data_IF_760315939887
#
_entry.id   IF_760315939887
#
_cell.length_a   1.000
_cell.length_b   1.000
_cell.length_c   1.000
_cell.angle_alpha   90.00
_cell.angle_beta   90.00
_cell.angle_gamma   90.00
#
_symmetry.space_group_name_H-M   'P 1'
#
loop_
_entity.id
_entity.type
_entity.pdbx_description
1 polymer ?
#
# COMPACT_ATOMS: atom_id res chain seq x y z
N UNK A 1 8.12 -10.75 -7.59
CA UNK A 1 6.96 -11.32 -7.27
C UNK A 1 6.45 -10.13 -7.99
N UNK A 2 5.19 -10.09 -8.33
CA UNK A 2 4.14 -9.43 -8.80
C UNK A 2 3.04 -9.10 -7.33
N UNK A 3 3.50 -8.53 -6.72
CA UNK A 3 2.16 -8.60 -5.83
C UNK A 3 0.56 -8.08 -6.54
N UNK A 4 -0.21 -9.00 -6.13
CA UNK A 4 -1.56 -9.12 -6.36
C UNK A 4 -2.14 -7.60 -5.71
N UNK A 5 -3.34 -6.99 -6.09
CA UNK A 5 -4.26 -6.36 -5.26
C UNK A 5 -4.44 -6.67 -3.70
N UNK A 6 -5.08 -8.41 -3.87
CA UNK A 6 -5.61 -8.62 -2.98
C UNK A 6 -4.20 -8.92 -1.71
N UNK A 7 -3.15 -9.21 -1.91
CA UNK A 7 -2.16 -9.12 -1.02
C UNK A 7 -1.04 -7.97 -1.25
N UNK A 8 -1.20 -6.45 -1.61
CA UNK A 8 -1.47 -5.10 -1.50
C UNK A 8 -2.37 -4.38 0.11
N UNK A 9 -3.04 -4.87 -0.11
CA UNK A 9 -4.02 -4.34 0.78
C UNK A 9 -4.25 -5.01 2.20
N UNK A 10 -4.28 -6.56 2.09
CA UNK A 10 -3.59 -7.06 3.04
C UNK A 10 -2.84 -6.82 3.69
N UNK A 11 -1.66 -6.89 3.25
CA UNK A 11 -0.14 -6.00 3.86
C UNK A 11 0.08 -4.87 4.38
N UNK A 12 -0.69 -3.81 4.01
CA UNK A 12 -0.90 -2.67 4.25
C UNK A 12 -2.19 -2.87 5.58
N UNK A 13 -3.29 -3.28 5.53
CA UNK A 13 -4.66 -3.44 6.25
C UNK A 13 -3.81 -3.96 7.79
N UNK A 14 -2.73 -4.60 7.68
CA UNK A 14 -2.63 -5.83 9.02
C UNK A 14 -1.01 -4.86 9.52
N UNK A 15 -0.85 -3.52 8.72
CA UNK A 15 0.70 -2.82 9.49
C UNK A 15 0.10 -1.82 10.68
N UNK A 16 -1.00 -1.92 11.23
CA UNK A 16 -1.37 -1.17 12.09
C UNK A 16 -1.79 -2.14 12.95
N UNK A 17 -2.00 -2.18 14.42
CA UNK A 17 -3.18 -2.52 15.36
C UNK A 17 -3.81 -1.65 15.93
N UNK A 18 -5.13 -1.61 15.83
CA UNK A 18 -5.95 -0.24 16.24
C UNK A 18 -6.62 -1.13 17.72
N UNK A 19 -6.42 -0.22 18.59
CA UNK A 19 -7.61 -0.97 19.85
C UNK A 19 -9.06 -0.92 19.16
N UNK A 20 -9.26 -2.00 20.25
CA UNK A 20 -11.01 -2.23 19.79
C UNK A 20 -12.11 -1.18 20.75
N UNK A 21 -11.71 -0.18 20.56
CA UNK A 21 -12.55 1.30 20.74
C UNK A 21 -13.16 1.70 19.54
N UNK A 22 -14.14 2.87 19.96
CA UNK A 22 -15.15 3.78 18.97
C UNK A 22 -14.37 4.49 18.11
N UNK A 23 -12.82 4.66 18.69
CA UNK A 23 -11.67 5.76 18.20
C UNK A 23 -11.41 4.75 17.40
N UNK A 24 -10.52 3.88 17.54
CA UNK A 24 -9.98 3.09 17.47
C UNK A 24 -10.34 1.90 16.02
N UNK A 25 -11.50 1.93 16.19
CA UNK A 25 -12.38 1.58 14.78
C UNK A 25 -13.12 2.77 13.41
N UNK A 26 -12.74 3.53 13.91
CA UNK A 26 -12.76 5.02 12.81
C UNK A 26 -11.34 4.99 12.69
N UNK A 27 -10.24 4.87 13.13
CA UNK A 27 -9.07 4.82 12.77
C UNK A 27 -9.07 3.64 11.72
N UNK A 28 -8.98 2.84 11.91
CA UNK A 28 -9.10 1.27 11.33
C UNK A 28 -9.84 1.75 9.78
N UNK A 29 -10.99 2.40 10.11
CA UNK A 29 -12.25 2.37 8.63
C UNK A 29 -11.10 3.65 8.04
N UNK A 30 -10.67 4.64 8.62
CA UNK A 30 -10.10 5.46 7.79
C UNK A 30 -8.42 4.88 7.07
N UNK A 31 -7.64 4.09 7.83
CA UNK A 31 -6.74 3.64 7.09
C UNK A 31 -6.98 2.56 6.04
N UNK A 32 -8.20 2.05 6.12
CA UNK A 32 -8.51 1.29 5.36
C UNK A 32 -9.02 1.59 4.26
N UNK A 33 -9.84 2.74 3.78
CA UNK A 33 -10.19 3.63 2.82
C UNK A 33 -9.12 4.48 2.36
N UNK A 34 -7.51 4.91 2.62
CA UNK A 34 -6.60 5.07 2.15
C UNK A 34 -5.61 4.12 1.34
N UNK A 35 -5.56 3.04 2.11
CA UNK A 35 -5.22 2.26 1.43
C UNK A 35 -5.86 1.97 -0.40
N UNK A 36 -7.32 2.02 -0.06
CA UNK A 36 -8.42 1.66 -0.80
C UNK A 36 -8.12 2.76 -2.06
N UNK A 37 -7.94 4.25 -1.86
CA UNK A 37 -7.56 4.80 -2.67
C UNK A 37 -5.94 4.94 -3.20
N UNK A 38 -5.69 4.44 -2.60
CA UNK A 38 -3.70 3.54 -3.04
C UNK A 38 -4.04 2.88 -4.20
N UNK A 39 -4.77 2.11 -3.60
CA UNK A 39 -5.31 0.27 -4.47
C UNK A 39 -5.72 1.15 -5.72
N UNK A 40 -6.37 1.97 -6.11
CA UNK A 40 -7.67 2.42 -6.89
C UNK A 40 -7.21 3.18 -7.82
N UNK A 41 -6.11 4.07 -7.48
CA UNK A 41 -5.68 5.29 -8.12
C UNK A 41 -5.38 5.18 -9.54
N UNK A 42 -5.65 5.41 -10.57
CA UNK A 42 -5.98 5.86 -11.96
C UNK A 42 -4.45 5.94 -12.72
N UNK A 43 -3.72 6.59 -12.01
CA UNK A 43 -2.24 7.23 -12.54
C UNK A 43 -1.60 7.36 -11.70
N UNK A 44 -0.22 7.63 -11.74
CA UNK A 44 1.08 8.24 -10.87
C UNK A 44 0.77 9.25 -9.78
N UNK A 45 0.24 10.62 -10.43
CA UNK A 45 -0.25 11.78 -9.32
C UNK A 45 -1.48 11.30 -8.42
N UNK A 46 -2.23 10.65 -8.90
CA UNK A 46 -3.33 10.21 -7.87
C UNK A 46 -2.77 9.33 -6.97
N UNK A 47 -1.95 8.13 -7.06
CA UNK A 47 -0.82 7.51 -6.76
C UNK A 47 -0.06 8.11 -5.40
N UNK A 48 0.40 9.09 -5.66
CA UNK A 48 1.44 9.69 -5.22
C UNK A 48 1.04 10.49 -3.96
N UNK A 49 -0.38 11.00 -4.45
CA UNK A 49 -1.29 11.85 -3.70
C UNK A 49 -1.57 11.14 -2.57
N UNK A 50 -1.89 9.41 -2.49
CA UNK A 50 -2.67 8.81 -1.69
C UNK A 50 -1.92 8.07 -0.63
N UNK A 51 -0.13 8.15 -1.37
CA UNK A 51 0.50 7.65 -0.37
C UNK A 51 0.76 8.44 0.58
N UNK A 52 1.15 9.66 -0.55
CA UNK A 52 1.43 11.11 0.92
C UNK A 52 0.15 11.22 2.18
N UNK A 53 -0.79 11.20 1.77
CA UNK A 53 -1.81 10.84 2.38
C UNK A 53 -1.73 9.89 4.01
N UNK A 54 -1.59 9.22 3.44
CA UNK A 54 -1.92 7.45 3.93
C UNK A 54 -0.42 7.84 4.94
N UNK A 55 0.68 8.17 4.44
CA UNK A 55 2.28 8.44 5.41
C UNK A 55 1.60 9.73 6.56
N UNK A 56 1.08 10.72 6.05
CA UNK A 56 1.01 11.57 6.97
C UNK A 56 -0.61 11.09 7.77
N UNK A 57 -1.32 10.24 7.67
CA UNK A 57 -1.94 9.75 8.52
C UNK A 57 -1.66 8.74 9.29
N UNK A 58 -0.02 7.73 9.03
CA UNK A 58 0.64 6.93 9.52
C UNK A 58 1.43 7.64 11.00
N UNK A 59 2.13 8.91 10.46
CA UNK A 59 2.51 9.97 11.43
C UNK A 59 1.93 11.11 12.80
N UNK A 60 0.60 10.96 12.37
CA UNK A 60 -0.13 12.01 12.92
C UNK A 60 -1.02 10.73 14.15
N UNK A 61 -0.88 9.20 13.95
CA UNK A 61 -1.16 8.40 14.39
C UNK A 61 -0.16 8.34 15.40
N UNK A 62 0.81 8.41 15.15
CA UNK A 62 2.13 7.51 15.39
C UNK A 62 2.38 9.12 16.79
N UNK A 63 2.31 10.38 16.23
CA UNK A 63 2.88 11.68 17.26
C UNK A 63 1.63 11.92 18.11
N UNK A 64 0.18 11.13 18.21
CA UNK A 64 -0.71 11.45 19.18
C UNK A 64 -0.96 10.30 19.89
N UNK A 65 0.50 9.31 19.92
CA UNK A 65 0.33 8.22 20.32
C UNK A 65 -0.79 7.10 20.54
N UNK A 66 -1.30 6.85 19.21
CA UNK A 66 -2.51 5.99 19.15
C UNK A 66 -1.76 5.13 18.73
N UNK A 67 -0.87 4.69 17.98
CA UNK A 67 -0.35 3.84 17.77
C UNK A 67 1.35 3.58 17.79
N UNK A 68 1.86 2.62 18.18
CA UNK A 68 3.46 2.78 18.72
C UNK A 68 4.08 2.95 17.64
N UNK A 69 5.37 4.23 17.79
CA UNK A 69 6.49 4.02 16.38
C UNK A 69 7.52 2.76 16.32
N UNK A 70 6.93 2.36 15.17
CA UNK A 70 7.67 1.22 14.73
C UNK A 70 8.58 1.42 13.32
N UNK A 71 10.05 1.48 13.42
CA UNK A 71 10.37 1.00 12.45
C UNK A 71 10.13 0.10 11.39
N UNK A 72 9.75 -1.33 11.82
CA UNK A 72 9.67 -2.66 11.15
C UNK A 72 8.26 -1.99 10.71
N UNK A 73 7.18 -1.64 11.15
CA UNK A 73 6.19 -1.54 10.05
C UNK A 73 6.41 -0.22 9.47
N UNK A 74 7.09 1.00 9.86
CA UNK A 74 7.14 2.19 8.66
C UNK A 74 8.19 1.21 7.42
N UNK A 75 8.85 0.60 7.29
CA UNK A 75 10.07 -0.38 6.50
C UNK A 75 8.95 -1.17 5.44
N UNK A 76 7.44 -1.83 6.10
CA UNK A 76 6.71 -2.87 5.58
C UNK A 76 5.38 -1.92 4.88
N UNK A 77 5.45 -0.92 5.07
CA UNK A 77 5.19 0.31 4.32
C UNK A 77 4.99 0.71 3.55
N UNK A 78 6.51 1.25 3.34
CA UNK A 78 7.07 1.64 2.34
C UNK A 78 7.86 0.67 1.18
N UNK A 79 8.35 -0.80 1.84
CA UNK A 79 7.93 -1.72 0.78
C UNK A 79 6.77 -1.84 -0.04
N UNK A 80 5.85 -2.05 0.59
CA UNK A 80 4.77 -2.63 0.11
C UNK A 80 3.97 -1.60 -0.91
N UNK A 81 3.92 0.15 -0.52
CA UNK A 81 3.57 0.65 -1.46
C UNK A 81 4.55 1.24 -2.82
N UNK A 82 5.97 0.73 -2.36
CA UNK A 82 6.75 0.84 -3.71
C UNK A 82 6.73 -0.50 -4.86
N UNK A 83 6.65 -1.97 -4.31
CA UNK A 83 6.15 -2.87 -4.60
C UNK A 83 5.20 -2.49 -5.50
N UNK A 84 3.87 -1.97 -5.20
CA UNK A 84 2.55 -1.70 -5.83
C UNK A 84 3.12 -0.73 -6.61
N UNK A 85 3.89 0.49 -6.38
CA UNK A 85 3.88 1.60 -7.48
C UNK A 85 4.99 0.15 -8.97
N UNK A 86 5.54 -0.48 -8.96
CA UNK A 86 6.40 -1.13 -9.70
C UNK A 86 5.88 -1.93 -10.24
N UNK A 87 4.74 -2.69 -9.64
CA UNK A 87 3.96 -3.67 -10.35
C UNK A 87 2.72 -2.96 -11.55
N UNK A 88 2.94 -1.86 -11.24
CA UNK A 88 1.46 -0.68 -12.01
C UNK A 88 2.35 0.29 -12.68
N UNK A 89 3.79 0.59 -12.90
CA UNK A 89 4.37 1.21 -13.57
C UNK A 89 5.47 0.07 -14.61
N UNK A 90 5.56 -1.04 -14.57
CA UNK A 90 6.11 -2.34 -15.18
C UNK A 90 4.56 -3.54 -15.01
N UNK A 91 3.73 -3.00 -15.88
CA UNK A 91 2.88 -4.21 -15.90
C UNK A 91 3.55 -5.13 -16.82
N UNK A 92 4.02 -6.45 -16.31
CA UNK A 92 4.49 -6.86 -16.93
C UNK A 92 5.03 -6.67 -18.75
N UNK A 93 6.01 -6.06 -19.07
CA UNK A 93 6.36 -6.37 -20.25
C UNK A 93 6.37 -7.47 -20.71
N UNK A 94 5.07 -8.64 -21.29
CA UNK A 94 5.25 -9.76 -21.60
C UNK A 94 6.04 -10.06 -22.48
N UNK A 95 6.51 -11.50 -22.42
CA UNK A 95 7.57 -11.68 -23.19
C UNK A 95 6.82 -13.01 -24.27
N UNK A 96 6.48 -12.02 -25.26
CA UNK A 96 6.07 -12.26 -26.41
C UNK A 96 7.56 -12.28 -27.33
N UNK A 97 8.53 -12.82 -26.70
CA UNK A 97 9.46 -13.64 -27.86
C UNK A 97 8.68 -14.65 -28.05
N UNK A 98 7.71 -14.28 -29.15
CA UNK A 98 7.06 -15.50 -30.30
C UNK A 98 8.55 -16.05 -31.08
N UNK A 99 9.15 -17.42 -31.15
CA UNK A 99 9.97 -17.80 -31.35
C UNK A 99 9.04 -19.37 -31.49
N UNK A 100 8.99 -18.89 -33.18
CA UNK A 100 8.34 -20.57 -33.86
C UNK A 100 9.20 -20.41 -34.77
N UNK A 101 10.06 -21.53 -35.05
CA UNK A 101 10.73 -21.23 -36.59
C UNK A 101 12.12 -21.62 -36.91
N UNK A 102 12.59 -22.17 -36.34
CA UNK A 102 13.67 -23.56 -36.90
C UNK A 102 13.00 -24.17 -38.06
N UNK A 103 13.30 -24.19 -39.01
CA UNK A 103 13.53 -24.95 -40.04
C UNK A 103 14.45 -24.58 -41.80
#
# INVERSE_FOLDING_TARGET
MTLSTHDFAQRLSGAFSFPCTILGNRQRRTWERLIGYIESSACTSEFDKAAAYAEGYAHALADSGQIDISTNRDLLIIATVDAWRCARTYPNTSTNLSHPGKL
#
